data_IF_083844067716
#
_entry.id   IF_083844067716
#
_cell.length_a   1.000
_cell.length_b   1.000
_cell.length_c   1.000
_cell.angle_alpha   90.00
_cell.angle_beta   90.00
_cell.angle_gamma   90.00
#
_symmetry.space_group_name_H-M   'P 1'
#
loop_
_entity.id
_entity.type
_entity.pdbx_description
1 polymer ?
#
# COMPACT_ATOMS: atom_id res chain seq x y z
N UNK A 1 -13.97 13.53 6.02
CA UNK A 1 -12.86 14.22 6.09
C UNK A 1 -11.78 14.43 4.65
N UNK A 2 -11.91 13.46 4.04
CA UNK A 2 -11.18 13.69 2.16
C UNK A 2 -11.68 14.66 1.90
N UNK A 3 -12.51 14.97 1.87
CA UNK A 3 -13.42 15.69 0.60
C UNK A 3 -13.71 17.48 1.40
N UNK A 4 -13.36 17.03 2.62
CA UNK A 4 -13.47 18.72 3.02
C UNK A 4 -11.65 19.10 2.88
N UNK A 5 -10.51 18.31 2.35
CA UNK A 5 -9.60 18.95 2.61
C UNK A 5 -9.36 19.01 0.75
N UNK A 6 -9.70 17.95 0.30
CA UNK A 6 -9.80 18.15 -1.54
C UNK A 6 -10.91 19.56 -1.99
N UNK A 7 -11.62 20.07 -1.39
CA UNK A 7 -12.66 21.26 -1.37
C UNK A 7 -11.81 22.61 -0.40
N UNK A 8 -11.18 22.42 0.29
CA UNK A 8 -10.12 23.69 0.92
C UNK A 8 -11.08 24.32 1.70
N UNK A 9 -11.55 22.94 2.52
CA UNK A 9 -12.76 23.33 3.61
C UNK A 9 -11.94 22.91 5.21
N UNK A 10 -10.85 21.93 5.13
CA UNK A 10 -10.46 22.19 5.91
C UNK A 10 -8.49 21.22 5.29
N UNK A 11 -7.81 22.01 6.17
CA UNK A 11 -6.46 21.58 6.33
C UNK A 11 -6.20 20.29 6.89
N UNK A 12 -4.94 19.25 6.15
CA UNK A 12 -4.48 17.76 6.74
C UNK A 12 -2.87 18.11 6.49
N UNK A 13 -2.68 17.61 7.85
CA UNK A 13 -1.09 17.38 8.11
C UNK A 13 -0.73 16.13 7.13
N UNK A 14 0.42 16.52 6.36
CA UNK A 14 0.66 15.32 5.25
C UNK A 14 1.93 14.52 5.97
N UNK A 15 1.28 14.16 7.03
CA UNK A 15 2.46 13.18 7.48
C UNK A 15 2.21 11.75 7.17
N UNK A 16 2.91 10.78 8.16
CA UNK A 16 2.89 9.21 7.40
C UNK A 16 1.56 8.88 7.93
N UNK A 17 1.53 8.95 9.41
CA UNK A 17 0.23 8.62 9.74
C UNK A 17 -0.96 9.07 9.11
N UNK A 18 -1.01 9.88 9.08
CA UNK A 18 -2.63 10.99 8.35
C UNK A 18 -2.92 10.25 6.88
N UNK A 19 -1.76 9.70 6.19
CA UNK A 19 -1.84 8.91 4.63
C UNK A 19 -2.18 7.59 4.87
N UNK A 20 -1.33 6.92 5.76
CA UNK A 20 -1.51 5.70 6.18
C UNK A 20 -2.97 5.18 6.55
N UNK A 21 -3.37 6.03 7.56
CA UNK A 21 -4.80 5.96 8.12
C UNK A 21 -5.89 7.02 6.75
N UNK A 22 -6.07 7.42 6.24
CA UNK A 22 -6.38 8.03 5.20
C UNK A 22 -6.65 6.75 4.21
N UNK A 23 -5.32 6.04 3.38
CA UNK A 23 -5.80 5.27 2.37
C UNK A 23 -6.08 3.94 2.48
N UNK A 24 -5.11 3.45 3.91
CA UNK A 24 -5.44 1.51 4.24
C UNK A 24 -6.76 1.71 4.93
N UNK A 25 -7.14 2.81 5.39
CA UNK A 25 -8.13 2.81 6.57
C UNK A 25 -9.79 2.92 5.22
N UNK A 26 -9.55 3.71 4.23
CA UNK A 26 -10.53 3.46 3.63
C UNK A 26 -10.68 2.09 2.30
N UNK A 27 -9.43 1.53 2.00
CA UNK A 27 -8.99 -0.14 1.73
C UNK A 27 -9.68 -1.07 2.23
N UNK A 28 -9.33 -0.98 3.93
CA UNK A 28 -10.23 -1.77 5.13
C UNK A 28 -11.83 -2.23 4.96
N UNK A 29 -12.69 -0.81 4.40
CA UNK A 29 -13.92 -0.64 3.88
C UNK A 29 -14.36 -1.74 2.54
N UNK A 30 -13.56 -2.22 2.26
CA UNK A 30 -13.69 -3.23 1.32
C UNK A 30 -13.76 -4.97 1.49
N UNK A 31 -14.52 -5.75 0.56
CA UNK A 31 -14.14 -6.84 1.13
C UNK A 31 -13.33 -7.41 1.00
N UNK A 32 -12.86 -8.01 2.01
CA UNK A 32 -11.60 -8.62 2.86
C UNK A 32 -10.49 -9.11 1.93
N UNK A 33 -11.59 -10.21 0.95
CA UNK A 33 -10.40 -10.53 -0.55
C UNK A 33 -10.15 -9.89 -1.82
N UNK A 34 -11.04 -8.92 -1.70
CA UNK A 34 -10.60 -7.82 -2.40
C UNK A 34 -9.35 -6.46 -2.08
N UNK A 35 -9.66 -6.19 -0.84
CA UNK A 35 -8.64 -5.55 0.10
C UNK A 35 -7.33 -6.01 -0.29
N UNK A 36 -7.26 -7.55 0.25
CA UNK A 36 -5.89 -8.50 0.31
C UNK A 36 -5.37 -8.56 -1.44
N UNK A 37 -6.52 -8.63 -2.18
CA UNK A 37 -6.35 -8.64 -3.73
C UNK A 37 -5.13 -7.30 -4.33
N UNK A 38 -5.45 -6.16 -3.87
CA UNK A 38 -5.15 -4.77 -3.73
C UNK A 38 -3.95 -5.20 -3.70
N UNK A 39 -3.63 -5.14 -2.49
CA UNK A 39 -2.26 -5.24 -1.35
C UNK A 39 -1.24 -6.04 -2.17
N UNK A 40 -2.06 -7.46 -2.57
CA UNK A 40 -1.04 -8.10 -3.10
C UNK A 40 -0.51 -8.22 -4.53
N UNK A 41 -1.28 -7.54 -5.55
CA UNK A 41 -1.15 -6.96 -6.83
C UNK A 41 -0.02 -5.66 -6.84
N UNK A 42 0.03 -5.08 -5.62
CA UNK A 42 0.85 -4.24 -5.80
C UNK A 42 2.39 -4.59 -5.35
N UNK A 43 2.46 -6.01 -5.27
CA UNK A 43 4.04 -6.32 -4.82
C UNK A 43 4.42 -7.28 -6.06
N UNK A 44 5.54 -7.04 -6.12
CA UNK A 44 6.71 -7.88 -7.04
C UNK A 44 6.20 -9.61 -7.38
N UNK A 45 6.29 -10.38 -5.86
CA UNK A 45 6.26 -11.79 -6.07
C UNK A 45 5.34 -11.66 -5.17
N UNK A 46 4.04 -12.73 -5.66
CA UNK A 46 3.54 -13.17 -5.13
C UNK A 46 3.15 -14.48 -5.44
N UNK A 47 3.66 -15.24 -5.27
CA UNK A 47 4.07 -16.70 -5.27
C UNK A 47 3.67 -17.58 -4.26
N UNK A 48 4.58 -17.10 -2.93
CA UNK A 48 4.78 -17.41 -1.48
C UNK A 48 3.45 -16.51 -0.54
N UNK A 49 2.52 -15.86 -0.94
CA UNK A 49 1.73 -15.00 -0.43
C UNK A 49 0.57 -15.94 -0.83
N UNK A 50 -0.40 -15.50 0.72
CA UNK A 50 -1.79 -16.19 0.35
C UNK A 50 -2.82 -16.26 -0.83
N UNK A 51 -3.43 -17.09 -1.02
CA UNK A 51 -4.20 -17.27 -2.25
C UNK A 51 -5.54 -16.56 -1.59
N UNK A 52 -5.70 -16.60 -0.68
CA UNK A 52 -7.07 -16.11 0.07
C UNK A 52 -6.84 -15.41 1.05
N UNK A 53 -7.48 -14.72 1.87
CA UNK A 53 -7.74 -13.82 2.87
C UNK A 53 -8.64 -14.67 3.83
N UNK A 54 -9.53 -15.15 3.28
CA UNK A 54 -10.79 -14.89 4.48
C UNK A 54 -11.55 -13.63 4.48
N UNK A 55 -12.46 -13.73 5.96
CA UNK A 55 -12.71 -12.88 6.44
C UNK A 55 -11.42 -12.23 7.31
N UNK A 56 -11.78 -10.85 7.47
CA UNK A 56 -11.24 -9.60 8.14
C UNK A 56 -11.62 -10.37 9.67
N UNK A 57 -10.56 -10.48 10.96
CA UNK A 57 -11.00 -10.53 12.11
C UNK A 57 -10.92 -9.83 12.96
N UNK A 58 -9.99 -9.11 12.76
CA UNK A 58 -9.71 -7.77 13.55
C UNK A 58 -8.58 -6.76 12.77
N UNK A 59 -8.84 -5.19 13.28
CA UNK A 59 -7.96 -4.41 12.10
C UNK A 59 -7.66 -3.65 13.77
N UNK A 60 -6.11 -3.30 13.50
CA UNK A 60 -5.51 -2.19 14.30
C UNK A 60 -4.67 -1.25 14.27
N UNK A 61 -4.57 -0.20 14.03
CA UNK A 61 -3.83 0.61 13.53
C UNK A 61 -2.97 1.41 15.34
N UNK A 62 -1.74 0.88 14.84
CA UNK A 62 -0.12 1.37 15.69
C UNK A 62 -0.73 0.40 17.11
N UNK A 63 -0.74 -0.75 16.80
CA UNK A 63 -0.50 -1.18 17.83
C UNK A 63 0.43 -1.29 19.18
N UNK A 64 0.08 -1.01 20.28
CA UNK A 64 1.22 -1.13 21.45
C UNK A 64 1.32 -2.92 21.59
N UNK A 65 2.79 -3.04 21.06
CA UNK A 65 3.50 -4.35 21.36
C UNK A 65 4.79 -4.38 22.16
N UNK A 66 4.72 -5.09 23.72
CA UNK A 66 5.85 -5.46 23.69
C UNK A 66 6.99 -6.16 23.16
N UNK A 67 8.21 -5.43 23.33
CA UNK A 67 9.14 -5.68 22.70
C UNK A 67 10.19 -7.09 24.09
N UNK A 68 9.55 -8.21 24.12
CA UNK A 68 9.87 -8.87 25.42
C UNK A 68 11.44 -9.30 25.28
N UNK A 69 12.41 -10.07 25.76
CA UNK A 69 13.63 -10.26 25.93
C UNK A 69 13.96 -10.81 24.91
N UNK A 70 14.31 -9.92 23.53
CA UNK A 70 15.29 -9.94 22.86
C UNK A 70 16.80 -9.41 22.39
N UNK A 71 16.85 -10.55 22.00
CA UNK A 71 18.54 -10.29 21.68
C UNK A 71 18.93 -9.24 20.66
N UNK A 72 18.05 -8.40 20.52
CA UNK A 72 18.30 -7.20 19.41
C UNK A 72 18.17 -6.15 20.52
N UNK A 73 19.63 -5.34 20.27
CA UNK A 73 19.14 -4.01 20.81
C UNK A 73 17.56 -2.74 20.53
N UNK A 74 17.04 -2.69 21.21
CA UNK A 74 15.98 -2.01 21.11
C UNK A 74 16.41 -0.46 21.06
N UNK A 75 16.34 0.77 20.31
CA UNK A 75 16.77 1.60 20.26
C UNK A 75 16.10 2.98 21.20
N UNK A 76 14.20 2.50 21.19
CA UNK A 76 13.81 2.76 22.43
C UNK A 76 12.84 2.30 22.98
N UNK A 77 12.57 2.60 23.85
CA UNK A 77 11.25 2.10 25.17
C UNK A 77 10.65 0.75 24.73
N UNK A 78 10.60 0.10 25.57
CA UNK A 78 10.01 -1.45 25.77
C UNK A 78 8.83 -1.94 24.95
N UNK A 79 8.65 -1.04 23.98
CA UNK A 79 7.70 -1.87 22.96
C UNK A 79 7.25 -0.93 21.42
N UNK A 80 7.10 -1.30 20.72
CA UNK A 80 7.34 -0.93 18.79
C UNK A 80 5.64 -0.75 18.65
N UNK A 81 5.43 -0.03 17.74
CA UNK A 81 3.82 0.32 17.18
C UNK A 81 4.06 -0.07 15.44
N UNK A 82 3.50 -0.83 14.95
CA UNK A 82 3.43 -1.09 13.28
C UNK A 82 2.30 -0.37 12.90
N UNK A 83 2.22 0.27 11.81
CA UNK A 83 1.39 1.47 11.35
C UNK A 83 -0.03 0.91 11.40
N UNK A 84 0.20 -0.62 11.18
CA UNK A 84 -1.21 -1.60 10.77
C UNK A 84 -0.82 -2.81 11.37
N UNK A 85 -1.97 -3.46 11.86
CA UNK A 85 -2.14 -4.69 11.95
C UNK A 85 -3.37 -5.38 11.77
N UNK A 86 -3.44 -6.42 10.96
CA UNK A 86 -4.65 -6.59 10.19
C UNK A 86 -4.94 -8.35 10.27
N UNK A 87 -5.59 -9.15 11.64
CA UNK A 87 -5.45 -10.42 11.20
C UNK A 87 -7.14 -10.52 10.15
N UNK A 88 -6.42 -11.60 9.43
CA UNK A 88 -7.94 -12.89 8.03
C UNK A 88 -7.51 -13.73 9.04
N UNK A 89 -8.61 -14.13 8.62
CA UNK A 89 -8.95 -16.06 8.61
C UNK A 89 -7.54 -16.94 8.62
N UNK A 90 -7.34 -16.38 7.44
CA UNK A 90 -5.85 -17.06 6.72
C UNK A 90 -4.86 -16.94 7.37
N UNK A 91 -4.67 -16.42 7.82
CA UNK A 91 -3.27 -14.97 7.67
C UNK A 91 -3.21 -14.29 8.46
N UNK A 92 -1.84 -13.32 9.11
CA UNK A 92 -2.04 -12.47 9.82
C UNK A 92 -0.93 -11.27 9.01
N UNK A 93 -1.04 -9.72 9.16
CA UNK A 93 -0.59 -8.92 8.04
C UNK A 93 -0.08 -8.10 8.97
N UNK A 94 1.26 -7.42 9.02
CA UNK A 94 1.37 -6.38 9.26
C UNK A 94 1.77 -5.27 8.09
N UNK A 95 1.51 -3.85 8.31
CA UNK A 95 1.67 -3.12 7.20
C UNK A 95 2.59 -1.99 7.96
N UNK A 96 3.90 -1.36 7.57
CA UNK A 96 5.07 -0.57 7.64
C UNK A 96 4.44 0.28 6.29
N UNK A 97 4.42 1.67 7.12
CA UNK A 97 4.65 2.63 5.91
C UNK A 97 5.52 3.93 6.38
N UNK A 98 5.70 4.64 5.34
CA UNK A 98 7.09 5.20 5.01
C UNK A 98 6.41 6.61 3.80
N UNK A 99 6.44 7.24 4.14
CA UNK A 99 5.96 8.77 3.31
C UNK A 99 7.34 8.59 2.41
N UNK A 100 7.62 9.08 1.05
CA UNK A 100 8.57 8.72 0.04
C UNK A 100 9.72 10.76 0.71
N UNK A 101 10.72 9.95 0.21
CA UNK A 101 11.82 10.04 1.30
C UNK A 101 12.70 10.15 2.13
N UNK A 102 11.66 8.90 3.00
CA UNK A 102 12.03 8.44 4.28
C UNK A 102 12.42 7.01 3.69
N UNK A 103 12.73 6.83 4.97
CA UNK A 103 13.73 5.66 4.79
C UNK A 103 12.95 3.93 5.22
N UNK A 104 12.51 3.04 4.60
CA UNK A 104 12.73 1.42 5.73
C UNK A 104 14.13 1.03 6.26
N UNK A 105 13.75 0.52 7.62
CA UNK A 105 14.95 0.08 8.03
C UNK A 105 14.58 -1.32 8.21
N UNK A 106 15.72 -2.27 8.18
CA UNK A 106 15.90 -3.59 8.92
C UNK A 106 15.76 -3.71 10.39
N UNK A 107 16.63 -3.12 11.46
CA UNK A 107 15.66 -3.03 12.30
C UNK A 107 14.36 -2.71 13.05
N UNK A 108 13.99 -1.84 12.64
CA UNK A 108 12.35 -1.54 12.48
C UNK A 108 11.65 -2.78 12.37
N UNK A 109 12.04 -3.47 11.31
CA UNK A 109 11.75 -4.49 10.53
C UNK A 109 11.00 -5.79 11.61
N UNK A 110 12.36 -6.14 12.27
CA UNK A 110 13.32 -7.08 13.15
C UNK A 110 12.69 -6.77 13.82
N UNK A 111 12.69 -5.26 14.81
CA UNK A 111 11.85 -5.37 16.23
C UNK A 111 10.41 -5.64 16.32
N UNK A 112 9.89 -5.28 15.14
CA UNK A 112 7.80 -5.79 15.17
C UNK A 112 7.83 -7.01 14.89
N UNK A 113 8.80 -8.10 13.71
CA UNK A 113 8.46 -9.03 14.06
C UNK A 113 8.81 -9.93 15.28
N UNK A 114 9.58 -9.89 15.87
CA UNK A 114 9.70 -10.44 17.14
C UNK A 114 8.91 -10.12 18.04
N UNK A 115 8.37 -8.51 18.24
CA UNK A 115 7.01 -8.36 18.49
C UNK A 115 6.01 -8.75 18.80
N UNK A 116 5.39 -9.07 17.38
CA UNK A 116 4.64 -9.67 17.02
C UNK A 116 4.76 -11.53 17.76
N UNK A 117 5.52 -11.89 17.39
CA UNK A 117 5.77 -13.27 17.59
C UNK A 117 5.74 -13.69 19.63
N UNK A 118 5.80 -12.12 20.06
CA UNK A 118 5.96 -12.67 21.89
C UNK A 118 4.34 -11.80 22.13
N UNK A 119 3.57 -11.12 21.25
CA UNK A 119 2.32 -10.69 21.87
C UNK A 119 1.13 -11.18 21.14
N UNK A 120 1.66 -11.86 19.94
CA UNK A 120 0.00 -12.78 19.45
C UNK A 120 0.80 -14.12 18.88
N UNK A 121 -0.26 -14.98 19.83
CA UNK A 121 -0.39 -16.11 20.08
C UNK A 121 -1.29 -16.72 18.72
N UNK A 122 -0.14 -17.08 17.86
CA UNK A 122 -1.42 -17.38 16.59
C UNK A 122 -0.13 -18.68 15.96
N UNK A 123 -0.62 -19.30 14.93
CA UNK A 123 -0.04 -20.56 14.27
C UNK A 123 -0.18 -20.08 12.71
N UNK A 124 -0.72 -19.23 12.34
CA UNK A 124 -1.20 -18.38 11.36
C UNK A 124 -0.03 -17.98 10.64
N UNK A 125 0.50 -18.03 9.13
CA UNK A 125 1.40 -16.85 8.45
C UNK A 125 1.60 -15.37 9.10
N UNK A 126 2.44 -15.17 9.42
CA UNK A 126 3.04 -13.62 9.16
C UNK A 126 3.11 -12.99 7.75
N UNK A 127 2.81 -12.28 7.24
CA UNK A 127 2.48 -11.40 6.00
C UNK A 127 3.31 -10.21 6.60
N UNK A 128 4.24 -9.86 5.91
CA UNK A 128 4.82 -8.64 6.13
C UNK A 128 4.94 -7.56 4.73
N UNK A 129 4.28 -6.49 4.89
CA UNK A 129 4.53 -5.71 3.69
C UNK A 129 4.91 -4.36 4.35
N UNK A 130 6.50 -4.16 4.30
CA UNK A 130 6.81 -2.53 3.57
C UNK A 130 5.96 -1.58 2.68
N UNK A 131 4.99 -0.57 2.94
CA UNK A 131 4.96 0.25 2.17
C UNK A 131 5.73 1.89 1.93
N UNK A 132 6.27 2.05 0.82
CA UNK A 132 7.01 3.40 0.84
C UNK A 132 7.99 3.04 1.41
N UNK A 133 8.89 4.27 0.86
CA UNK A 133 10.45 4.23 1.48
C UNK A 133 11.51 3.06 1.44
N UNK A 134 11.48 2.66 0.39
CA UNK A 134 11.89 1.23 -0.11
C UNK A 134 12.93 2.04 -1.24
N UNK A 135 14.05 1.35 -0.98
CA UNK A 135 15.03 1.50 -2.38
C UNK A 135 14.80 0.64 -3.77
N UNK A 136 14.00 -0.94 -3.30
CA UNK A 136 13.75 -2.01 -4.38
C UNK A 136 12.58 -2.23 -3.72
N UNK A 137 11.77 -2.90 -4.56
CA UNK A 137 10.56 -3.35 -4.72
C UNK A 137 10.54 -5.14 -4.51
N UNK A 138 11.86 -5.61 -4.85
CA UNK A 138 12.12 -6.80 -4.28
C UNK A 138 12.44 -7.01 -3.19
N UNK A 139 11.46 -8.61 -2.70
CA UNK A 139 11.56 -8.79 -1.47
C UNK A 139 12.86 -8.89 -0.39
N UNK A 140 12.80 -8.46 1.19
CA UNK A 140 13.67 -8.66 1.59
C UNK A 140 14.03 -10.00 2.62
N UNK A 141 14.65 -10.55 2.97
CA UNK A 141 14.78 -11.77 3.77
C UNK A 141 15.54 -10.97 5.02
N UNK A 142 14.95 -11.22 6.48
CA UNK A 142 15.80 -10.67 7.72
C UNK A 142 16.66 -11.28 8.01
N UNK A 143 17.85 -10.57 8.19
CA UNK A 143 19.32 -11.52 8.76
C UNK A 143 19.09 -11.21 10.06
N UNK A 144 18.27 -10.84 10.97
CA UNK A 144 19.25 -10.76 12.79
C UNK A 144 17.91 -10.99 13.64
N UNK A 145 18.34 -11.94 14.64
CA UNK A 145 17.63 -12.13 15.68
C UNK A 145 16.82 -13.51 15.32
N UNK A 146 15.88 -13.31 16.54
CA UNK A 146 14.13 -14.23 16.10
C UNK A 146 13.45 -14.28 15.00
N UNK A 147 13.49 -12.63 13.95
CA UNK A 147 12.94 -12.36 13.02
C UNK A 147 13.99 -13.15 11.56
N UNK A 148 14.87 -13.84 11.85
CA UNK A 148 16.03 -13.86 11.22
C UNK A 148 15.21 -15.37 9.96
N UNK A 149 15.15 -15.21 8.83
CA UNK A 149 14.76 -15.72 7.76
C UNK A 149 13.22 -15.22 7.20
N UNK A 150 12.47 -14.55 8.04
CA UNK A 150 11.39 -13.69 8.16
C UNK A 150 11.50 -12.86 6.61
N UNK A 151 10.55 -13.13 5.76
CA UNK A 151 10.19 -12.47 4.45
C UNK A 151 9.44 -10.87 4.96
N UNK A 152 9.90 -9.76 4.45
CA UNK A 152 9.51 -8.73 4.24
C UNK A 152 8.94 -8.08 2.63
N UNK A 153 7.81 -8.14 2.12
CA UNK A 153 7.54 -7.79 1.05
C UNK A 153 7.14 -6.10 0.91
N UNK A 154 7.86 -5.65 -0.21
CA UNK A 154 8.09 -4.45 -0.34
C UNK A 154 7.40 -3.91 -1.53
N UNK A 155 6.50 -2.48 -1.45
CA UNK A 155 5.83 -2.02 -2.55
C UNK A 155 5.89 -0.68 -2.20
N UNK A 156 5.70 0.30 -2.96
CA UNK A 156 5.75 1.90 -3.00
C UNK A 156 4.24 2.12 -3.18
N UNK A 157 3.47 3.17 -2.60
CA UNK A 157 2.38 3.99 -2.76
C UNK A 157 1.94 4.01 -3.93
N UNK A 158 2.63 4.77 -5.21
CA UNK A 158 2.58 4.22 -6.62
C UNK A 158 1.88 3.19 -6.97
N UNK A 159 2.89 2.08 -6.80
CA UNK A 159 1.89 0.21 -7.15
C UNK A 159 0.83 0.37 -6.83
N UNK A 160 0.05 0.38 -5.33
CA UNK A 160 -0.78 0.36 -4.84
C UNK A 160 -1.99 1.56 -5.14
N UNK A 161 -1.26 2.92 -5.70
CA UNK A 161 -2.71 3.40 -6.01
C UNK A 161 -2.71 2.95 -7.11
N UNK A 162 -1.90 2.54 -8.38
CA UNK A 162 -2.25 1.59 -9.46
C UNK A 162 -3.08 0.48 -9.30
N UNK A 163 -2.52 -0.20 -9.01
CA UNK A 163 -3.34 -1.30 -8.51
C UNK A 163 -4.82 -1.13 -8.11
N UNK A 164 -5.28 -0.43 -7.44
CA UNK A 164 -6.58 0.71 -7.23
C UNK A 164 -7.29 1.02 -8.28
N UNK A 165 -6.40 1.44 -8.84
CA UNK A 165 -7.10 2.23 -10.27
C UNK A 165 -7.61 0.92 -11.43
N UNK A 166 -6.65 0.28 -11.36
CA UNK A 166 -6.58 -0.62 -12.28
C UNK A 166 -7.96 -1.34 -11.96
N UNK A 167 -8.37 -1.72 -10.69
CA UNK A 167 -9.53 -2.46 -9.60
C UNK A 167 -10.64 -1.54 -10.15
N UNK A 168 -10.45 -0.32 -9.96
CA UNK A 168 -11.52 0.72 -10.47
C UNK A 168 -12.01 0.91 -11.78
N UNK A 169 -10.89 0.93 -12.48
CA UNK A 169 -11.26 0.73 -14.25
C UNK A 169 -12.30 -0.72 -14.53
N UNK A 170 -11.63 -2.17 -14.08
CA UNK A 170 -12.45 -3.21 -14.16
C UNK A 170 -13.56 -2.97 -13.56
N UNK A 171 -14.10 -2.69 -12.31
CA UNK A 171 -15.40 -2.81 -11.88
C UNK A 171 -16.21 -1.72 -12.95
N UNK A 172 -16.08 -0.79 -14.01
CA UNK A 172 -16.53 -0.01 -14.26
C UNK A 172 -16.94 -0.69 -15.69
N UNK A 173 -15.87 -1.20 -16.30
CA UNK A 173 -15.83 -1.63 -17.51
C UNK A 173 -16.81 -3.24 -17.59
N UNK A 174 -16.85 -3.73 -16.24
CA UNK A 174 -17.72 -4.94 -16.40
C UNK A 174 -19.28 -5.12 -15.77
N UNK A 175 -20.24 -4.96 -16.19
CA UNK A 175 -21.78 -4.72 -16.08
C UNK A 175 -21.60 -5.31 -15.17
N UNK A 176 -21.80 -7.09 -15.33
CA UNK A 176 -22.53 -7.73 -14.28
C UNK A 176 -21.80 -7.97 -12.84
N UNK A 177 -20.12 -7.49 -12.60
CA UNK A 177 -19.04 -7.16 -11.27
C UNK A 177 -19.47 -5.78 -10.85
N UNK A 178 -20.39 -4.91 -11.59
CA UNK A 178 -20.43 -3.55 -11.27
C UNK A 178 -20.99 -3.50 -9.69
N UNK A 179 -20.03 -3.07 -8.99
CA UNK A 179 -20.67 -2.71 -7.48
C UNK A 179 -20.27 -1.04 -7.30
N UNK A 180 -21.40 -0.60 -7.17
CA UNK A 180 -21.26 0.81 -7.12
C UNK A 180 -20.32 1.08 -5.76
N UNK A 181 -20.77 0.84 -4.38
CA UNK A 181 -20.39 0.68 -3.62
C UNK A 181 -18.74 0.39 -3.66
N UNK A 182 -18.13 -0.28 -3.97
CA UNK A 182 -16.88 -0.67 -3.79
C UNK A 182 -16.03 0.14 -5.01
N UNK A 183 -16.84 0.44 -6.41
CA UNK A 183 -15.98 1.58 -6.66
C UNK A 183 -15.88 2.91 -6.24
N UNK A 184 -17.49 3.30 -5.41
CA UNK A 184 -17.20 4.44 -4.47
C UNK A 184 -16.19 5.21 -3.80
N UNK A 185 -16.05 3.38 -3.02
CA UNK A 185 -14.64 3.30 -2.54
C UNK A 185 -13.10 3.86 -2.79
N UNK A 186 -13.25 2.94 -4.12
CA UNK A 186 -11.61 2.91 -4.55
C UNK A 186 -11.68 4.53 -4.96
N UNK A 187 -12.39 4.85 -6.12
CA UNK A 187 -12.19 6.11 -6.44
C UNK A 187 -11.90 7.46 -5.29
N UNK A 188 -12.46 6.92 -4.46
CA UNK A 188 -12.47 8.07 -2.95
C UNK A 188 -10.84 7.50 -2.31
N UNK A 189 -10.12 6.27 -2.52
CA UNK A 189 -8.90 6.01 -2.13
C UNK A 189 -8.05 6.69 -3.60
N UNK A 190 -8.58 6.91 -4.24
CA UNK A 190 -7.57 7.56 -5.81
C UNK A 190 -7.14 8.79 -5.32
N UNK A 191 -8.79 9.93 -4.89
CA UNK A 191 -8.74 10.80 -4.91
C UNK A 191 -7.93 11.32 -3.11
N UNK A 192 -7.54 10.31 -2.21
CA UNK A 192 -7.13 10.39 -1.04
C UNK A 192 -5.63 10.80 -1.38
N UNK A 193 -4.81 10.10 -2.37
CA UNK A 193 -3.76 10.29 -3.20
C UNK A 193 -3.19 11.22 -3.86
N UNK A 194 -3.98 12.00 -4.36
CA UNK A 194 -4.37 13.77 -4.77
C UNK A 194 -3.32 14.42 -3.53
N UNK A 195 -4.26 14.52 -2.47
CA UNK A 195 -3.55 15.31 -1.21
C UNK A 195 -2.09 15.43 -1.26
N UNK A 196 -1.41 13.88 -1.45
CA UNK A 196 -0.34 13.68 -1.15
C UNK A 196 0.41 13.80 -2.54
N UNK A 197 -0.15 14.34 -3.44
CA UNK A 197 0.91 14.71 -4.67
C UNK A 197 0.69 13.75 -5.91
N UNK A 198 -0.22 12.27 -5.18
CA UNK A 198 0.03 11.71 -5.89
C UNK A 198 -0.59 11.28 -7.10
N UNK A 199 -0.02 10.59 -8.14
CA UNK A 199 -1.54 10.64 -9.09
C UNK A 199 -0.79 9.51 -10.13
N UNK A 200 -1.92 9.08 -10.57
CA UNK A 200 -2.05 7.69 -11.53
C UNK A 200 -1.28 8.17 -12.93
N UNK A 201 0.01 7.09 -13.13
CA UNK A 201 1.08 7.54 -14.18
C UNK A 201 0.46 6.65 -15.01
N UNK A 202 0.07 7.40 -16.51
CA UNK A 202 -0.77 6.56 -17.72
C UNK A 202 0.55 6.29 -18.82
N UNK A 203 0.81 5.14 -18.57
CA UNK A 203 1.56 4.64 -19.96
C UNK A 203 1.09 5.19 -20.79
N UNK A 204 1.73 5.38 -22.33
CA UNK A 204 1.78 5.04 -23.27
C UNK A 204 0.86 4.59 -24.32
N UNK A 205 0.70 2.85 -23.34
CA UNK A 205 -0.45 2.09 -23.89
C UNK A 205 -1.51 2.24 -23.23
N UNK A 206 -1.43 2.56 -22.22
CA UNK A 206 -3.05 2.97 -21.97
C UNK A 206 -4.19 4.15 -22.51
N UNK A 207 -3.24 4.97 -23.21
CA UNK A 207 -3.94 5.98 -24.21
C UNK A 207 -4.76 5.35 -24.93
N UNK A 208 -6.12 5.33 -25.28
CA UNK A 208 -6.82 5.23 -26.32
C UNK A 208 -6.40 5.30 -27.54
N UNK A 209 -6.35 4.67 -28.32
CA UNK A 209 -6.32 4.68 -29.70
C UNK A 209 -7.06 5.94 -30.77
N UNK A 210 -7.80 6.35 -29.84
CA UNK A 210 -8.53 7.53 -30.59
C UNK A 210 -7.50 8.69 -30.71
N UNK A 211 -6.33 8.63 -30.12
CA UNK A 211 -5.21 9.47 -30.63
C UNK A 211 -4.62 9.29 -32.43
N UNK A 212 -5.06 7.95 -32.91
CA UNK A 212 -4.29 7.16 -34.25
C UNK A 212 -4.97 8.74 -35.20
N UNK A 213 -5.32 9.67 -34.96
CA UNK A 213 -5.64 10.53 -36.35
C UNK A 213 -5.10 11.97 -36.03
N UNK A 214 -3.81 11.87 -35.15
CA UNK A 214 -3.22 12.96 -35.17
C UNK A 214 -2.47 13.32 -36.55
N UNK A 215 -3.01 14.07 -37.24
CA UNK A 215 -2.66 14.43 -38.84
C UNK A 215 -1.15 14.74 -38.76
N UNK A 216 -0.26 14.59 -39.58
CA UNK A 216 1.02 14.72 -39.77
C UNK A 216 1.52 15.96 -39.66
N UNK A 217 0.32 16.90 -39.72
CA UNK A 217 0.65 18.57 -39.36
C UNK A 217 0.56 18.98 -38.17
N UNK A 218 0.33 17.92 -37.29
CA UNK A 218 -0.08 18.01 -35.53
C UNK A 218 1.41 17.47 -35.60
N UNK A 219 1.59 16.52 -35.57
CA UNK A 219 2.86 16.14 -35.45
C UNK A 219 4.29 16.89 -35.87
N UNK A 220 4.63 17.47 -36.91
CA UNK A 220 5.32 18.52 -36.95
C UNK A 220 5.59 19.41 -36.06
N UNK A 221 4.54 20.25 -35.77
CA UNK A 221 4.31 21.03 -34.68
C UNK A 221 4.67 20.65 -33.47
N UNK A 222 4.37 19.30 -32.84
CA UNK A 222 5.04 18.89 -32.16
C UNK A 222 6.81 18.54 -31.93
N UNK A 223 7.02 17.97 -32.76
CA UNK A 223 8.27 18.18 -33.03
C UNK A 223 8.86 19.38 -33.57
N UNK A 224 8.13 20.37 -33.80
CA UNK A 224 9.20 21.71 -33.62
C UNK A 224 9.52 22.23 -32.17
N UNK A 225 8.25 22.27 -31.65
CA UNK A 225 8.44 22.10 -29.83
C UNK A 225 9.41 21.43 -28.99
N UNK A 226 9.85 20.26 -29.48
CA UNK A 226 10.72 19.62 -28.66
C UNK A 226 12.49 19.67 -29.79
N UNK A 227 12.39 20.48 -30.70
CA UNK A 227 13.89 21.10 -31.09
C UNK A 227 14.03 22.35 -30.45
N UNK A 228 13.43 22.63 -29.53
CA UNK A 228 13.91 24.02 -29.08
C UNK A 228 15.09 24.23 -27.70
N UNK A 229 15.23 22.73 -27.05
CA UNK A 229 15.68 22.86 -25.84
C UNK A 229 16.79 21.80 -26.33
#
# INVERSE_FOLDING_TARGET
MINAVLKEKADIQRNEDVKTSSIIGLLTLLPAELFWKLLKSSLSEQHRLPVSSGDILSIEFWPHWYVGDTDVEVTNENFVEPDVYIEFESFNLIIEAKLDGNFQYEQQWTNQVCAYKSNIESDKQLVYIALGGNKSHEPYTLSLGRAKGHRINRCSWQRLLEAIHNEANFQESEPYMYNRQILRILRMAEQAFTIYGERVTLWLESIPVHLATIKSDQLDKIREVWKIN
#
